data_IF_236861277661
#
_entry.id   IF_236861277661
#
_cell.length_a   1.000
_cell.length_b   1.000
_cell.length_c   1.000
_cell.angle_alpha   90.00
_cell.angle_beta   90.00
_cell.angle_gamma   90.00
#
_symmetry.space_group_name_H-M   'P 1'
#
loop_
_entity.id
_entity.type
_entity.pdbx_description
1 polymer ?
#
# COMPACT_ATOMS: atom_id res chain seq x y z
N UNK A 1 -12.67 19.35 -7.27
CA UNK A 1 -13.74 17.76 -7.64
C UNK A 1 -14.36 17.98 -9.38
N UNK A 2 -13.76 17.66 -10.17
CA UNK A 2 -14.52 17.66 -11.40
C UNK A 2 -15.81 16.66 -11.53
N UNK A 3 -17.02 17.61 -11.65
CA UNK A 3 -17.94 16.37 -11.44
C UNK A 3 -17.79 15.24 -12.36
N UNK A 4 -18.27 14.05 -12.01
CA UNK A 4 -18.17 12.53 -12.88
C UNK A 4 -18.74 12.39 -14.06
N UNK A 5 -20.01 13.39 -13.94
CA UNK A 5 -20.69 13.82 -15.45
C UNK A 5 -19.99 14.48 -16.67
N UNK A 6 -18.38 15.24 -16.05
CA UNK A 6 -17.66 15.60 -17.11
C UNK A 6 -17.19 14.92 -17.55
N UNK A 7 -16.59 13.47 -17.45
CA UNK A 7 -15.93 12.58 -18.13
C UNK A 7 -16.61 11.90 -19.10
N UNK A 8 -17.71 12.01 -18.94
CA UNK A 8 -18.39 10.80 -19.83
C UNK A 8 -19.78 11.63 -20.73
N UNK A 9 -20.13 12.68 -20.34
CA UNK A 9 -20.95 13.59 -20.96
C UNK A 9 -20.73 15.56 -20.95
N UNK A 10 -19.65 16.33 -20.93
CA UNK A 10 -19.06 17.59 -21.23
C UNK A 10 -19.03 18.03 -22.16
N UNK A 11 -19.09 19.12 -22.10
CA UNK A 11 -18.79 19.88 -23.91
C UNK A 11 -17.63 20.18 -23.87
N UNK A 12 -16.68 20.00 -22.53
CA UNK A 12 -15.64 20.29 -22.31
C UNK A 12 -15.13 18.86 -21.31
N UNK A 13 -14.56 17.66 -21.70
CA UNK A 13 -13.83 16.81 -21.31
C UNK A 13 -12.71 16.52 -20.85
N UNK A 14 -12.60 16.29 -19.46
CA UNK A 14 -11.61 16.53 -18.29
C UNK A 14 -10.93 14.58 -18.08
N UNK A 15 -9.76 14.72 -18.03
CA UNK A 15 -9.03 13.65 -17.69
C UNK A 15 -9.50 13.54 -15.88
N UNK A 16 -9.23 11.70 -15.53
CA UNK A 16 -9.51 11.23 -14.14
C UNK A 16 -8.32 12.12 -13.34
N UNK A 17 -7.07 12.11 -13.67
CA UNK A 17 -6.37 12.69 -13.29
C UNK A 17 -5.50 13.36 -14.01
N UNK A 18 -5.29 14.94 -13.45
CA UNK A 18 -4.68 16.39 -14.58
C UNK A 18 -3.57 16.03 -14.21
N UNK A 19 -3.34 15.80 -15.35
CA UNK A 19 -1.57 15.60 -15.95
C UNK A 19 -1.41 16.53 -17.65
N UNK A 20 -0.08 16.49 -17.76
CA UNK A 20 0.38 17.48 -19.08
C UNK A 20 0.44 16.42 -19.63
N UNK A 21 -0.70 16.34 -21.20
CA UNK A 21 -0.54 15.65 -22.44
C UNK A 21 0.13 16.61 -23.44
N UNK A 22 1.39 15.59 -24.10
CA UNK A 22 1.66 16.41 -25.16
C UNK A 22 0.63 16.04 -26.22
N UNK A 23 -0.29 15.20 -26.08
CA UNK A 23 -1.33 14.93 -27.31
C UNK A 23 -2.75 15.91 -26.93
N UNK A 24 -3.02 16.21 -28.37
CA UNK A 24 -4.11 17.12 -27.88
C UNK A 24 -5.58 16.26 -27.99
N UNK A 25 -6.07 16.79 -26.35
CA UNK A 25 -7.28 15.72 -25.80
C UNK A 25 -8.55 16.25 -26.89
N UNK A 26 -9.01 17.09 -28.12
CA UNK A 26 -9.34 17.07 -28.92
C UNK A 26 -10.38 16.04 -29.53
N UNK A 27 -9.19 15.02 -30.12
CA UNK A 27 -9.79 13.78 -30.87
C UNK A 27 -10.10 12.84 -29.67
N UNK A 28 -11.50 12.03 -30.14
CA UNK A 28 -12.39 11.26 -29.29
C UNK A 28 -11.12 9.58 -28.62
N UNK A 29 -10.27 9.31 -30.01
CA UNK A 29 -9.57 8.24 -29.79
C UNK A 29 -8.54 8.50 -28.83
N UNK A 30 -7.57 9.72 -28.94
CA UNK A 30 -7.05 9.95 -27.78
C UNK A 30 -6.98 10.79 -26.64
N UNK A 31 -8.64 10.73 -26.10
CA UNK A 31 -8.69 11.27 -24.89
C UNK A 31 -8.89 9.57 -24.64
N UNK A 32 -9.70 8.55 -24.90
CA UNK A 32 -9.86 7.38 -24.75
C UNK A 32 -8.33 6.71 -24.02
N UNK A 33 -7.65 6.82 -25.04
CA UNK A 33 -6.59 5.96 -24.91
C UNK A 33 -5.37 6.73 -23.33
N UNK A 34 -6.04 7.81 -23.38
CA UNK A 34 -5.56 8.42 -22.08
C UNK A 34 -5.98 8.10 -20.69
N UNK A 35 -7.02 7.64 -20.82
CA UNK A 35 -7.64 7.19 -19.86
C UNK A 35 -7.99 6.05 -19.43
N UNK A 36 -7.21 5.03 -20.44
CA UNK A 36 -6.90 3.98 -20.59
C UNK A 36 -5.37 3.27 -19.52
N UNK A 37 -4.68 4.40 -20.22
CA UNK A 37 -3.10 4.55 -19.67
C UNK A 37 -3.47 4.66 -18.37
N UNK A 38 -3.99 6.24 -17.82
CA UNK A 38 -3.89 6.13 -16.46
C UNK A 38 -4.62 5.18 -15.56
N UNK A 39 -5.61 4.55 -16.08
CA UNK A 39 -6.16 3.25 -15.36
C UNK A 39 -5.12 2.43 -15.06
N UNK A 40 -4.05 1.83 -16.13
CA UNK A 40 -3.15 0.56 -16.39
C UNK A 40 -2.04 1.30 -15.05
N UNK A 41 -1.73 2.41 -15.35
CA UNK A 41 -0.56 3.28 -14.44
C UNK A 41 -1.20 3.06 -13.15
N UNK A 42 -2.52 3.51 -12.57
CA UNK A 42 -2.85 3.40 -11.14
C UNK A 42 -2.55 2.11 -10.62
N UNK A 43 -3.47 1.31 -11.49
CA UNK A 43 -3.32 -0.33 -11.42
C UNK A 43 -1.77 -0.73 -10.91
N UNK A 44 -0.90 -1.02 -11.64
CA UNK A 44 0.48 -0.93 -11.32
C UNK A 44 0.75 -0.30 -10.36
N UNK A 45 0.65 0.64 -10.17
CA UNK A 45 0.80 1.91 -8.81
C UNK A 45 0.33 1.10 -7.66
N UNK A 46 -1.00 0.64 -7.54
CA UNK A 46 -1.42 -0.67 -6.83
C UNK A 46 -0.87 -1.62 -6.15
N UNK A 47 -0.66 -1.72 -7.19
CA UNK A 47 0.38 -3.61 -6.87
C UNK A 47 1.80 -3.40 -6.34
N UNK A 48 2.30 -2.24 -6.90
CA UNK A 48 3.72 -2.32 -6.35
C UNK A 48 3.73 -1.94 -4.90
N UNK A 49 2.63 -0.84 -4.77
CA UNK A 49 2.55 -0.42 -3.16
C UNK A 49 2.09 -1.81 -2.07
N UNK A 50 1.00 -2.18 -2.93
CA UNK A 50 0.60 -3.53 -1.92
C UNK A 50 1.90 -4.49 -1.75
N UNK A 51 2.41 -4.79 -3.22
CA UNK A 51 3.61 -5.93 -3.11
C UNK A 51 4.37 -5.51 -2.31
N UNK A 52 4.94 -4.79 -2.07
CA UNK A 52 6.12 -4.53 -0.65
C UNK A 52 5.20 -4.70 0.44
N UNK A 53 4.43 -4.82 0.44
CA UNK A 53 3.93 -5.29 2.06
C UNK A 53 3.54 -6.61 1.97
N UNK A 54 2.93 -7.22 0.99
CA UNK A 54 2.73 -8.40 0.78
C UNK A 54 4.25 -9.32 0.93
N UNK A 55 5.65 -8.78 0.06
CA UNK A 55 6.80 -9.85 0.45
C UNK A 55 7.35 -9.46 1.94
N UNK A 56 7.12 -8.09 2.23
CA UNK A 56 7.68 -7.84 3.91
C UNK A 56 6.64 -9.00 5.31
N UNK A 57 5.70 -9.19 4.69
CA UNK A 57 4.81 -10.36 5.20
C UNK A 57 4.99 -11.73 4.96
N UNK A 58 5.30 -11.86 3.90
CA UNK A 58 5.22 -13.05 3.34
C UNK A 58 6.70 -14.00 4.09
N UNK A 59 8.07 -12.82 3.67
CA UNK A 59 9.27 -13.20 4.67
C UNK A 59 9.06 -13.71 6.08
N UNK A 60 8.44 -12.39 6.97
CA UNK A 60 8.10 -12.39 8.37
C UNK A 60 7.45 -13.81 8.21
N UNK A 61 6.49 -13.98 7.47
CA UNK A 61 6.13 -15.40 7.87
C UNK A 61 6.66 -16.59 7.66
N UNK A 62 8.06 -16.66 6.54
CA UNK A 62 8.80 -17.93 6.49
C UNK A 62 9.83 -17.69 7.66
N UNK A 63 9.97 -16.51 8.02
CA UNK A 63 10.62 -16.81 9.68
C UNK A 63 10.07 -17.46 10.74
N UNK A 64 9.15 -16.95 10.90
CA UNK A 64 8.24 -17.26 12.16
C UNK A 64 7.97 -18.86 11.77
N UNK A 65 7.90 -19.46 10.80
CA UNK A 65 7.74 -20.67 10.35
C UNK A 65 8.93 -21.48 10.57
N UNK A 66 10.72 -21.01 10.58
CA UNK A 66 11.56 -21.46 10.34
C UNK A 66 11.76 -21.45 12.21
N UNK A 67 11.42 -20.19 12.67
CA UNK A 67 11.22 -21.02 14.41
C UNK A 67 10.50 -21.96 15.30
N UNK A 68 9.35 -21.61 14.36
CA UNK A 68 8.36 -23.44 14.78
C UNK A 68 9.44 -24.54 14.58
N UNK A 69 9.77 -24.71 13.17
CA UNK A 69 10.34 -26.18 13.21
C UNK A 69 11.91 -25.93 13.83
N UNK A 70 12.60 -24.49 14.12
CA UNK A 70 13.41 -25.04 14.91
C UNK A 70 13.38 -25.47 16.20
N UNK A 71 12.17 -24.83 17.08
CA UNK A 71 11.63 -25.22 18.40
C UNK A 71 11.11 -26.76 18.03
N UNK A 72 10.26 -27.15 17.19
CA UNK A 72 9.86 -28.92 17.19
C UNK A 72 11.20 -29.74 17.12
N UNK A 73 12.11 -29.05 16.43
CA UNK A 73 13.01 -29.90 16.51
C UNK A 73 14.08 -30.07 17.59
N UNK A 74 14.12 -28.91 18.66
CA UNK A 74 14.64 -28.46 19.83
C UNK A 74 13.92 -29.38 20.90
N UNK A 75 12.29 -29.77 20.59
CA UNK A 75 11.83 -30.02 21.80
C UNK A 75 12.12 -32.09 21.33
N UNK A 76 11.79 -32.31 20.26
CA UNK A 76 12.59 -33.98 19.60
C UNK A 76 14.00 -34.28 20.32
N UNK A 77 15.15 -33.01 20.62
CA UNK A 77 16.07 -33.69 21.00
C UNK A 77 16.18 -34.07 22.42
N UNK A 78 15.11 -33.39 23.21
CA UNK A 78 15.13 -33.85 24.50
C UNK A 78 14.78 -35.14 24.64
N UNK A 79 13.96 -35.91 23.88
CA UNK A 79 13.50 -37.33 23.67
C UNK A 79 14.21 -38.33 22.89
N UNK A 80 15.82 -37.98 22.46
CA UNK A 80 16.71 -38.52 22.09
C UNK A 80 17.68 -38.84 22.50
N UNK A 81 18.23 -40.56 22.71
CA UNK A 81 19.14 -40.83 23.67
C UNK A 81 20.85 -40.43 23.17
N UNK A 82 21.78 -40.20 24.02
CA UNK A 82 22.76 -39.68 24.58
C UNK A 82 24.08 -39.46 22.93
N UNK A 83 23.80 -40.51 22.16
CA UNK A 83 24.54 -40.52 21.41
C UNK A 83 24.56 -39.54 19.65
N UNK A 84 23.29 -39.01 19.56
CA UNK A 84 23.09 -38.59 18.76
C UNK A 84 22.59 -37.14 18.88
N UNK A 85 22.91 -36.37 20.37
CA UNK A 85 22.80 -35.27 20.48
C UNK A 85 23.81 -34.24 20.17
N UNK A 86 24.62 -34.40 20.32
CA UNK A 86 26.04 -33.77 19.53
C UNK A 86 25.33 -32.65 18.74
N UNK A 87 25.84 -33.77 17.27
CA UNK A 87 25.82 -33.53 15.95
C UNK A 87 24.47 -32.82 15.68
N UNK A 88 23.06 -32.92 16.13
CA UNK A 88 21.81 -32.51 15.97
C UNK A 88 21.73 -31.29 16.51
N UNK A 89 22.40 -31.16 18.32
CA UNK A 89 22.34 -29.54 19.08
C UNK A 89 23.62 -28.52 17.77
N UNK A 90 24.60 -29.39 17.99
CA UNK A 90 25.31 -28.06 16.34
C UNK A 90 24.90 -27.68 15.23
N UNK A 91 24.19 -28.33 14.65
CA UNK A 91 22.97 -28.26 13.15
C UNK A 91 21.96 -27.04 13.91
N UNK A 92 21.09 -27.86 15.11
CA UNK A 92 20.18 -26.81 15.61
C UNK A 92 20.56 -25.96 15.92
N UNK A 93 22.01 -25.23 15.99
CA UNK A 93 22.52 -23.69 16.74
C UNK A 93 22.87 -23.27 15.45
N UNK A 94 23.63 -23.71 14.17
CA UNK A 94 23.47 -22.98 13.29
C UNK A 94 22.66 -22.65 12.73
N UNK A 95 21.30 -23.52 12.60
CA UNK A 95 19.72 -23.19 12.21
C UNK A 95 19.52 -21.92 12.42
N UNK A 96 19.68 -21.69 13.95
CA UNK A 96 19.08 -20.73 14.65
C UNK A 96 20.00 -19.50 14.27
N UNK A 97 21.23 -19.69 14.39
CA UNK A 97 22.21 -18.49 13.46
C UNK A 97 21.91 -17.89 12.47
N UNK A 98 21.51 -18.67 11.44
CA UNK A 98 21.17 -18.25 10.08
C UNK A 98 19.73 -17.32 10.02
N UNK A 99 19.03 -18.12 10.91
CA UNK A 99 17.61 -16.90 11.30
C UNK A 99 17.67 -15.38 11.74
N UNK A 100 18.61 -15.33 12.61
CA UNK A 100 19.12 -14.40 13.14
C UNK A 100 19.50 -13.20 12.25
N UNK A 101 20.68 -14.02 11.51
CA UNK A 101 20.99 -13.08 10.31
C UNK A 101 19.98 -12.76 9.17
N UNK A 102 19.64 -13.73 8.81
CA UNK A 102 18.44 -13.54 8.07
C UNK A 102 17.61 -12.17 8.51
N UNK A 103 17.09 -11.81 9.91
CA UNK A 103 16.01 -11.27 10.44
C UNK A 103 17.08 -9.62 10.52
N UNK A 104 18.07 -10.14 10.71
CA UNK A 104 19.15 -8.58 10.78
C UNK A 104 19.39 -7.78 9.30
N UNK A 105 19.50 -9.06 8.25
CA UNK A 105 19.12 -8.41 6.62
C UNK A 105 17.84 -8.32 6.14
N UNK A 106 16.62 -8.19 6.83
CA UNK A 106 15.44 -7.72 6.36
C UNK A 106 14.92 -6.78 7.27
N UNK A 107 15.57 -6.54 8.71
CA UNK A 107 15.45 -5.32 9.34
C UNK A 107 16.48 -3.91 8.64
N UNK A 108 17.23 -4.29 8.20
CA UNK A 108 17.99 -3.12 7.46
C UNK A 108 17.54 -2.79 5.89
N UNK A 109 17.29 -3.96 5.26
CA UNK A 109 16.12 -3.57 4.16
C UNK A 109 15.09 -2.87 4.42
N UNK A 110 13.83 -3.63 5.54
CA UNK A 110 13.18 -3.21 5.32
C UNK A 110 12.27 -1.86 6.22
N UNK A 111 13.57 -1.57 7.25
CA UNK A 111 13.59 -0.94 8.10
C UNK A 111 12.92 1.15 7.46
N UNK A 112 13.90 1.58 6.73
CA UNK A 112 14.22 2.28 5.64
C UNK A 112 13.23 2.53 5.22
N UNK A 113 12.18 0.99 4.23
CA UNK A 113 11.12 1.23 3.23
C UNK A 113 9.57 1.68 4.30
N UNK A 114 9.35 1.31 5.42
CA UNK A 114 8.61 0.53 6.34
C UNK A 114 8.28 2.30 6.64
N UNK A 115 9.81 2.87 7.23
CA UNK A 115 9.46 4.36 7.30
C UNK A 115 9.09 5.37 6.25
N UNK A 116 9.38 4.76 4.90
CA UNK A 116 8.43 5.88 4.22
C UNK A 116 7.14 5.73 3.66
N UNK A 117 6.94 4.49 3.55
CA UNK A 117 5.69 3.66 3.39
C UNK A 117 4.36 4.03 4.25
N UNK A 118 5.21 4.39 5.85
CA UNK A 118 4.61 5.11 7.10
C UNK A 118 4.38 6.60 6.99
N UNK A 119 5.44 7.19 6.75
CA UNK A 119 5.25 8.16 6.11
C UNK A 119 4.30 9.33 5.15
N UNK A 120 4.63 8.67 4.00
CA UNK A 120 3.76 8.71 2.73
C UNK A 120 2.16 8.35 2.82
N UNK A 121 1.98 7.35 3.20
CA UNK A 121 0.84 7.10 4.16
C UNK A 121 -0.16 8.13 5.32
N UNK A 122 0.74 8.27 5.80
CA UNK A 122 0.47 9.19 6.69
C UNK A 122 0.28 10.39 6.25
N UNK A 123 0.63 11.43 5.48
CA UNK A 123 0.77 12.64 4.70
C UNK A 123 -0.03 12.23 3.95
N UNK A 124 -0.47 11.48 2.85
CA UNK A 124 -1.51 10.89 1.95
C UNK A 124 -2.85 10.97 2.94
N UNK A 125 -3.70 10.61 4.28
CA UNK A 125 -4.16 10.23 5.08
C UNK A 125 -4.86 11.80 5.35
N UNK A 126 -3.39 12.60 5.93
CA UNK A 126 -3.76 13.71 6.43
C UNK A 126 -4.07 14.86 5.24
N UNK A 127 -3.59 14.43 3.78
CA UNK A 127 -3.96 15.67 2.67
C UNK A 127 -5.32 15.12 2.36
N UNK A 128 -5.84 13.79 2.19
CA UNK A 128 -7.37 13.14 1.74
C UNK A 128 -7.86 13.81 3.09
N UNK A 129 -7.75 13.87 4.43
CA UNK A 129 -8.71 14.25 5.44
C UNK A 129 -9.02 15.75 5.54
N UNK A 130 -7.92 16.61 5.27
CA UNK A 130 -8.03 17.99 4.83
C UNK A 130 -9.26 18.60 3.55
N UNK A 131 -8.69 17.67 2.57
CA UNK A 131 -9.48 18.15 1.21
C UNK A 131 -11.16 17.40 2.20
N UNK A 132 -11.34 16.99 2.38
CA UNK A 132 -12.84 15.90 3.09
C UNK A 132 -13.85 16.78 3.87
N UNK A 133 -12.53 17.40 4.62
CA UNK A 133 -12.96 18.82 5.63
C UNK A 133 -13.68 20.12 5.24
N UNK A 134 -13.04 20.57 3.64
CA UNK A 134 -12.72 21.56 3.34
C UNK A 134 -13.74 21.59 2.39
N UNK A 135 -14.40 20.21 1.96
CA UNK A 135 -15.27 19.76 0.81
C UNK A 135 -16.67 19.75 1.56
N UNK A 136 -16.72 18.88 2.82
CA UNK A 136 -17.94 19.28 3.68
C UNK A 136 -18.25 20.52 4.14
N UNK A 137 -17.54 21.53 4.50
CA UNK A 137 -17.78 22.72 4.75
C UNK A 137 -18.14 23.66 3.47
N UNK A 138 -17.53 23.45 2.69
CA UNK A 138 -18.16 23.99 1.19
C UNK A 138 -19.53 23.53 1.08
N UNK A 139 -19.77 22.05 1.15
CA UNK A 139 -21.52 21.82 0.58
C UNK A 139 -22.27 22.36 2.01
N UNK A 140 -21.97 22.69 3.09
CA UNK A 140 -22.44 23.12 4.60
C UNK A 140 -22.74 24.74 4.16
N UNK A 141 -21.85 25.45 3.38
CA UNK A 141 -22.45 26.60 3.59
C UNK A 141 -23.25 27.24 2.23
N UNK A 142 -22.90 26.17 1.10
CA UNK A 142 -24.03 25.69 -0.54
C UNK A 142 -25.47 25.36 0.13
N UNK A 143 -25.69 24.84 0.93
CA UNK A 143 -27.00 24.70 1.48
C UNK A 143 -27.65 25.94 1.99
N UNK A 144 -26.99 26.48 3.38
CA UNK A 144 -27.26 27.44 3.89
C UNK A 144 -27.76 28.61 2.82
N UNK A 145 -26.96 28.63 2.25
CA UNK A 145 -26.89 29.82 1.01
C UNK A 145 -28.28 29.57 0.61
N UNK A 146 -28.82 28.24 -0.15
CA UNK A 146 -29.85 27.98 -0.80
C UNK A 146 -31.07 27.97 0.25
N UNK A 147 -31.27 27.13 1.38
CA UNK A 147 -32.08 27.38 2.44
C UNK A 147 -32.08 29.13 2.44
N UNK A 148 -31.55 29.96 2.91
CA UNK A 148 -31.69 31.55 3.34
C UNK A 148 -32.93 31.83 1.74
N UNK A 149 -32.18 31.30 0.86
CA UNK A 149 -32.76 31.84 -0.84
C UNK A 149 -34.24 31.70 -0.46
N UNK A 150 -34.57 30.22 -0.15
CA UNK A 150 -35.91 29.56 0.51
C UNK A 150 -37.07 30.51 1.08
N UNK A 151 -36.18 30.81 2.36
CA UNK A 151 -36.59 31.59 3.46
C UNK A 151 -37.07 33.14 3.32
N UNK A 152 -36.73 33.50 2.17
CA UNK A 152 -37.03 34.94 1.72
C UNK A 152 -38.08 35.15 1.00
N UNK A 153 -38.62 34.25 0.12
CA UNK A 153 -39.51 33.73 -0.60
C UNK A 153 -41.04 33.74 0.27
#
# INVERSE_FOLDING_TARGET
MVPTYAIFRGKDRYLPYNWWSPCELNVSLYFYGSIIYQLVVVMISGMNNSGIDIVCYKISKIICCQMDLLIGRSTQLNFLGQNNVEPLLNDLIKHHYEIIRLVEILNDLFSPIALVQCGTSGLAICFVGFQLMVTILRSSYSYMAVLQRLNKK
#
